data_IF_381090712376
#
_entry.id   IF_381090712376
#
_cell.length_a   1.000
_cell.length_b   1.000
_cell.length_c   1.000
_cell.angle_alpha   90.00
_cell.angle_beta   90.00
_cell.angle_gamma   90.00
#
_symmetry.space_group_name_H-M   'P 1'
#
loop_
_entity.id
_entity.type
_entity.pdbx_description
1 polymer ?
#
# COMPACT_ATOMS: atom_id res chain seq x y z
N UNK A 1 38.79 -12.30 35.94
CA UNK A 1 40.28 -12.40 36.35
C UNK A 1 40.78 -11.17 35.69
N UNK A 2 41.60 -10.15 35.75
CA UNK A 2 41.84 -9.09 35.18
C UNK A 2 42.86 -9.13 33.97
N UNK A 3 43.51 -8.29 33.49
CA UNK A 3 43.72 -7.05 33.32
C UNK A 3 43.81 -6.60 32.38
N UNK A 4 43.23 -4.94 32.57
CA UNK A 4 43.34 -3.64 31.80
C UNK A 4 44.58 -3.36 31.49
N UNK A 5 44.95 -2.90 29.78
CA UNK A 5 46.17 -1.91 29.83
C UNK A 5 45.72 -0.62 29.33
N UNK A 6 45.99 0.37 30.40
CA UNK A 6 45.80 1.89 29.58
C UNK A 6 46.67 2.11 28.24
N UNK A 7 46.40 2.21 27.15
CA UNK A 7 47.47 3.64 26.38
C UNK A 7 47.17 4.41 26.12
N UNK A 8 48.49 5.67 26.24
CA UNK A 8 48.30 7.00 26.28
C UNK A 8 48.01 7.75 25.02
N UNK A 9 47.16 9.06 25.43
CA UNK A 9 47.11 9.95 24.13
C UNK A 9 48.30 10.70 23.49
N UNK A 10 48.47 10.47 21.99
CA UNK A 10 49.42 11.19 21.51
C UNK A 10 49.19 12.41 20.94
N UNK A 11 49.40 13.21 21.76
CA UNK A 11 49.32 14.86 21.07
C UNK A 11 50.57 15.02 19.49
N UNK A 12 49.50 14.94 18.44
CA UNK A 12 51.19 15.12 17.17
C UNK A 12 50.35 16.43 16.77
N UNK A 13 51.35 17.60 17.24
CA UNK A 13 51.53 18.85 17.06
C UNK A 13 52.24 18.96 16.19
N UNK A 14 52.19 19.52 14.80
CA UNK A 14 52.61 20.43 13.76
C UNK A 14 51.65 21.41 12.97
N UNK A 15 52.20 22.21 13.98
CA UNK A 15 52.12 23.81 13.46
C UNK A 15 53.31 23.85 12.85
N UNK A 16 53.76 24.13 11.40
CA UNK A 16 53.89 24.57 10.57
C UNK A 16 54.55 26.34 10.51
N UNK A 17 55.28 26.63 11.64
CA UNK A 17 55.74 28.36 12.03
C UNK A 17 56.45 28.65 10.58
N UNK A 18 55.59 29.27 9.73
CA UNK A 18 56.49 30.23 8.14
C UNK A 18 57.18 31.40 9.22
N UNK A 19 58.58 31.41 9.68
CA UNK A 19 59.20 32.61 10.51
C UNK A 19 59.72 33.50 8.88
N UNK A 20 58.70 34.35 9.52
CA UNK A 20 58.99 36.16 8.26
C UNK A 20 60.02 36.74 9.41
N UNK A 21 61.61 36.88 9.08
CA UNK A 21 62.13 37.45 9.88
C UNK A 21 62.32 39.35 9.22
N UNK A 22 61.65 40.62 9.74
CA UNK A 22 61.93 41.23 9.10
C UNK A 22 62.43 42.25 10.87
N UNK A 23 63.56 42.15 10.69
CA UNK A 23 63.77 43.52 11.68
C UNK A 23 64.40 45.08 10.57
N UNK A 24 63.92 45.87 10.82
CA UNK A 24 63.93 47.19 10.88
C UNK A 24 63.25 48.01 12.10
N UNK A 25 64.37 48.49 13.00
CA UNK A 25 63.78 49.27 14.12
C UNK A 25 63.33 51.22 13.41
N UNK A 26 62.31 51.07 13.77
CA UNK A 26 62.58 52.74 13.35
C UNK A 26 60.71 52.88 14.48
N UNK A 27 60.14 53.43 15.65
CA UNK A 27 59.39 53.81 16.40
C UNK A 27 58.11 53.99 15.37
N UNK A 28 56.85 53.00 15.85
CA UNK A 28 55.37 53.62 15.72
C UNK A 28 55.11 51.96 15.92
N UNK A 29 53.93 52.26 16.76
CA UNK A 29 53.12 51.05 17.49
C UNK A 29 52.77 50.46 16.16
N UNK A 30 52.98 49.15 16.53
CA UNK A 30 52.03 47.70 15.44
C UNK A 30 50.38 47.84 16.27
N UNK A 31 49.48 48.91 15.69
CA UNK A 31 48.60 48.45 16.21
C UNK A 31 48.49 46.95 14.95
N UNK A 32 47.99 46.05 15.79
CA UNK A 32 47.56 44.88 15.45
C UNK A 32 45.78 45.24 15.22
N UNK A 33 45.24 45.41 14.15
CA UNK A 33 43.90 45.40 13.71
C UNK A 33 43.15 44.31 13.94
N UNK A 34 42.68 43.75 14.79
CA UNK A 34 41.78 42.80 14.58
C UNK A 34 40.39 42.42 14.00
N UNK A 35 40.48 43.51 13.12
CA UNK A 35 38.79 43.92 12.68
C UNK A 35 38.99 42.05 11.48
N UNK A 36 39.94 42.26 10.29
CA UNK A 36 39.75 40.93 9.25
C UNK A 36 39.23 39.60 9.66
N UNK A 37 39.90 39.11 10.60
CA UNK A 37 39.32 37.65 10.95
C UNK A 37 37.84 37.60 11.89
N UNK A 38 37.75 38.52 12.26
CA UNK A 38 36.19 38.77 12.61
C UNK A 38 35.39 39.13 11.86
N UNK A 39 35.87 39.80 10.67
CA UNK A 39 34.78 40.00 9.46
C UNK A 39 34.48 38.97 8.91
N UNK A 40 35.53 38.22 8.63
CA UNK A 40 35.28 36.99 7.42
C UNK A 40 34.21 35.74 8.62
N UNK A 41 34.27 35.93 10.22
CA UNK A 41 33.65 34.76 11.01
C UNK A 41 32.34 35.24 10.63
N UNK A 42 31.99 36.88 10.82
CA UNK A 42 30.68 37.07 10.77
C UNK A 42 29.93 36.87 9.68
N UNK A 43 30.59 37.30 8.55
CA UNK A 43 30.47 37.05 6.96
C UNK A 43 29.60 35.72 6.89
N UNK A 44 30.33 34.80 7.04
CA UNK A 44 30.73 33.18 7.07
C UNK A 44 29.38 32.73 8.02
N UNK A 45 28.92 33.59 9.32
CA UNK A 45 27.59 32.89 10.51
C UNK A 45 26.52 33.55 9.80
N UNK A 46 26.41 34.83 8.91
CA UNK A 46 25.26 35.30 8.27
C UNK A 46 25.07 34.47 6.70
N UNK A 47 26.07 34.09 6.20
CA UNK A 47 25.60 33.46 5.07
C UNK A 47 25.37 31.88 5.60
N UNK A 48 25.77 31.21 6.31
CA UNK A 48 25.12 30.04 6.93
C UNK A 48 23.40 30.00 7.31
N UNK A 49 23.36 30.85 8.05
CA UNK A 49 21.88 31.39 8.27
C UNK A 49 20.87 31.34 7.48
N UNK A 50 21.44 31.83 6.43
CA UNK A 50 20.29 32.34 5.33
C UNK A 50 20.39 31.29 4.72
N UNK A 51 21.27 30.34 4.18
CA UNK A 51 21.43 28.75 3.29
C UNK A 51 20.68 28.27 4.52
N UNK A 52 20.68 27.86 5.85
CA UNK A 52 19.88 27.54 6.43
C UNK A 52 18.31 27.27 6.75
N UNK A 53 18.00 28.62 6.85
CA UNK A 53 17.04 29.38 6.28
C UNK A 53 15.96 29.00 5.24
N UNK A 54 16.31 29.63 4.28
CA UNK A 54 16.39 28.93 3.04
C UNK A 54 15.68 27.39 2.71
N UNK A 55 16.62 26.10 3.38
CA UNK A 55 16.72 24.85 3.60
C UNK A 55 15.85 24.59 4.43
N UNK A 56 15.15 25.12 5.49
CA UNK A 56 14.36 24.97 6.83
C UNK A 56 12.56 25.36 5.52
N UNK A 57 12.84 26.85 4.83
CA UNK A 57 11.38 26.79 4.03
C UNK A 57 11.27 25.92 3.42
N UNK A 58 12.04 25.23 2.73
CA UNK A 58 12.35 24.38 1.33
C UNK A 58 11.37 22.74 2.18
N UNK A 59 12.09 22.60 2.99
CA UNK A 59 11.77 21.48 4.02
C UNK A 59 10.56 21.69 4.64
N UNK A 60 10.44 22.61 5.18
CA UNK A 60 8.96 22.60 5.44
C UNK A 60 7.48 22.75 4.54
N UNK A 61 7.84 23.29 3.45
CA UNK A 61 6.85 23.35 2.08
C UNK A 61 6.76 22.15 1.97
N UNK A 62 8.01 21.25 1.67
CA UNK A 62 8.25 19.77 1.18
C UNK A 62 6.95 18.82 2.38
N UNK A 63 7.41 19.17 3.43
CA UNK A 63 6.69 18.31 4.50
C UNK A 63 5.06 18.34 4.55
N UNK A 64 4.78 19.97 4.33
CA UNK A 64 3.36 20.31 4.43
C UNK A 64 2.81 19.42 2.82
N UNK A 65 3.40 19.85 1.68
CA UNK A 65 2.53 19.02 0.67
C UNK A 65 2.18 17.30 0.82
N UNK A 66 3.21 17.08 1.64
CA UNK A 66 3.36 15.47 1.85
C UNK A 66 2.28 15.27 2.83
N UNK A 67 2.39 16.39 3.81
CA UNK A 67 0.83 15.78 5.18
C UNK A 67 -0.42 16.37 4.07
N UNK A 68 -0.55 17.13 3.51
CA UNK A 68 -1.65 17.31 2.65
C UNK A 68 -1.92 16.22 1.69
N UNK A 69 -1.22 15.46 1.08
CA UNK A 69 -1.37 14.46 0.27
C UNK A 69 -1.77 13.38 1.07
N UNK A 70 -0.99 13.07 1.82
CA UNK A 70 -1.53 12.17 2.75
C UNK A 70 -2.79 12.28 3.57
N UNK A 71 -2.91 13.49 3.85
CA UNK A 71 -4.44 13.90 3.93
C UNK A 71 -5.63 13.27 3.26
N UNK A 72 -5.79 13.56 2.71
CA UNK A 72 -6.29 13.35 0.61
C UNK A 72 -6.58 12.40 0.40
N UNK A 73 -5.21 11.56 0.38
CA UNK A 73 -5.19 10.06 0.62
C UNK A 73 -6.03 8.93 1.68
N UNK A 74 -5.96 9.69 2.92
CA UNK A 74 -6.85 9.31 3.67
C UNK A 74 -8.47 9.28 3.58
N UNK A 75 -8.74 10.85 3.28
CA UNK A 75 -10.40 11.24 2.60
C UNK A 75 -10.60 10.60 1.64
N UNK A 76 -9.82 10.00 0.86
CA UNK A 76 -10.44 9.07 -0.26
C UNK A 76 -10.20 7.57 -0.05
N UNK A 77 -9.66 6.99 1.20
CA UNK A 77 -9.79 5.64 1.39
C UNK A 77 -11.14 5.91 2.76
N UNK A 78 -11.73 6.76 3.78
CA UNK A 78 -12.59 6.64 4.36
C UNK A 78 -13.69 7.07 3.40
N UNK A 79 -13.93 7.53 2.36
CA UNK A 79 -15.18 7.76 1.32
C UNK A 79 -15.47 6.17 0.89
N UNK A 80 -14.51 5.75 0.57
CA UNK A 80 -14.94 4.23 0.20
C UNK A 80 -14.87 3.16 0.99
N UNK A 81 -14.59 3.17 2.37
CA UNK A 81 -15.00 2.82 3.56
C UNK A 81 -16.73 3.07 3.89
N UNK A 82 -16.67 3.95 3.92
CA UNK A 82 -18.36 4.45 4.41
C UNK A 82 -18.95 4.22 3.28
N UNK A 83 -19.04 4.08 1.56
CA UNK A 83 -19.64 3.42 0.78
C UNK A 83 -19.63 1.97 0.81
N UNK A 84 -18.94 1.07 1.37
CA UNK A 84 -18.26 -0.72 1.75
C UNK A 84 -19.51 -0.97 3.34
N UNK A 85 -19.33 0.15 3.94
CA UNK A 85 -20.39 -0.28 5.42
C UNK A 85 -21.82 0.56 4.72
N UNK A 86 -22.13 1.07 4.33
CA UNK A 86 -23.62 1.45 3.22
C UNK A 86 -23.66 0.02 2.39
N UNK A 87 -23.00 -0.39 1.56
CA UNK A 87 -23.51 -1.71 1.08
C UNK A 87 -23.64 -2.47 2.01
N UNK A 88 -23.09 -3.21 3.20
CA UNK A 88 -22.79 -3.94 3.95
C UNK A 88 -24.22 -4.02 4.63
N UNK A 89 -25.07 -2.68 4.89
CA UNK A 89 -26.26 -2.64 5.63
C UNK A 89 -27.14 -2.44 4.72
N UNK A 90 -27.40 -2.42 3.31
CA UNK A 90 -28.35 -2.63 2.23
C UNK A 90 -28.55 -4.32 2.07
N UNK A 91 -30.09 -4.33 2.28
CA UNK A 91 -30.38 -6.16 1.42
C UNK A 91 -30.10 -6.24 0.68
N UNK A 92 -29.59 -7.75 0.20
CA UNK A 92 -29.28 -8.41 -0.52
C UNK A 92 -29.85 -8.10 -2.06
N UNK A 93 -29.43 -8.23 -3.33
CA UNK A 93 -30.21 -7.93 -4.56
C UNK A 93 -30.11 -9.48 -5.34
N UNK A 94 -30.96 -9.38 -5.97
CA UNK A 94 -30.73 -10.77 -6.93
C UNK A 94 -30.16 -10.21 -7.99
N UNK A 95 -29.07 -11.56 -8.17
CA UNK A 95 -28.10 -11.47 -9.19
C UNK A 95 -28.55 -10.81 -10.61
N UNK A 96 -29.51 -11.31 -11.37
CA UNK A 96 -30.04 -10.55 -12.39
C UNK A 96 -29.90 -9.18 -12.52
N UNK A 97 -30.81 -8.43 -11.54
CA UNK A 97 -31.20 -7.45 -10.99
C UNK A 97 -29.39 -6.17 -11.20
N UNK A 98 -28.49 -6.94 -10.36
CA UNK A 98 -26.89 -6.24 -10.56
C UNK A 98 -26.85 -6.43 -11.98
N UNK A 99 -26.73 -7.93 -12.70
CA UNK A 99 -26.52 -7.47 -14.00
C UNK A 99 -27.22 -7.15 -15.43
N UNK A 100 -28.25 -6.60 -14.74
CA UNK A 100 -28.91 -5.45 -15.70
C UNK A 100 -28.82 -4.03 -15.92
N UNK A 101 -28.26 -4.06 -14.40
CA UNK A 101 -27.44 -2.47 -14.48
C UNK A 101 -26.47 -2.29 -14.48
N UNK A 102 -25.58 -3.22 -14.47
CA UNK A 102 -23.94 -3.35 -15.10
C UNK A 102 -23.92 -3.45 -16.06
N UNK A 103 -24.82 -3.88 -17.04
CA UNK A 103 -25.20 -3.88 -18.58
C UNK A 103 -25.87 -2.49 -19.19
N UNK A 104 -26.72 -1.62 -18.48
CA UNK A 104 -27.01 -0.77 -18.89
C UNK A 104 -26.66 0.49 -18.50
N UNK A 105 -25.49 0.81 -17.55
CA UNK A 105 -24.26 1.60 -17.39
C UNK A 105 -23.37 1.66 -18.92
N UNK A 106 -23.50 0.81 -18.93
CA UNK A 106 -22.14 1.33 -20.06
C UNK A 106 -21.17 0.93 -19.72
N UNK A 107 -20.99 0.94 -18.88
CA UNK A 107 -19.43 0.22 -18.32
C UNK A 107 -19.01 -0.97 -19.29
N UNK A 108 -18.30 -0.76 -20.23
CA UNK A 108 -17.04 -1.57 -20.69
C UNK A 108 -15.61 -1.10 -20.11
N UNK A 109 -15.14 -2.10 -19.41
CA UNK A 109 -14.10 -2.43 -19.28
C UNK A 109 -12.99 -1.73 -19.31
N UNK A 110 -12.91 -0.62 -19.66
CA UNK A 110 -11.85 -0.06 -20.22
C UNK A 110 -11.19 1.05 -19.80
N UNK A 111 -12.65 1.92 -18.14
CA UNK A 111 -12.31 3.02 -17.32
C UNK A 111 -11.54 2.50 -16.23
N UNK A 112 -10.31 2.66 -15.79
CA UNK A 112 -9.83 1.95 -14.37
C UNK A 112 -10.23 2.12 -13.03
N UNK A 113 -11.33 3.32 -13.17
CA UNK A 113 -11.82 3.57 -12.05
C UNK A 113 -13.04 2.70 -11.32
N UNK A 114 -13.36 2.51 -12.74
CA UNK A 114 -14.90 2.15 -12.67
C UNK A 114 -15.38 0.69 -12.10
N UNK A 115 -14.03 -0.23 -11.87
CA UNK A 115 -14.57 -1.44 -11.08
C UNK A 115 -15.17 -1.79 -9.76
N UNK A 116 -14.55 -0.73 -8.79
CA UNK A 116 -14.72 -0.68 -7.53
C UNK A 116 -16.71 -0.62 -7.17
N UNK A 117 -16.99 -0.35 -8.05
CA UNK A 117 -18.71 -0.16 -8.05
C UNK A 117 -19.22 -1.75 -7.56
N UNK A 118 -18.98 -2.44 -7.46
CA UNK A 118 -19.76 -3.96 -6.95
C UNK A 118 -19.01 -4.71 -5.82
N UNK A 119 -17.91 -3.92 -5.28
CA UNK A 119 -16.83 -4.05 -4.27
C UNK A 119 -17.94 -3.72 -3.36
N UNK A 120 -18.00 -5.11 -2.63
CA UNK A 120 -18.85 -5.45 -0.93
C UNK A 120 -20.33 -5.60 -1.05
N UNK A 121 -20.81 -5.15 -2.77
CA UNK A 121 -22.27 -5.14 -3.18
C UNK A 121 -22.98 -6.82 -2.32
N UNK A 122 -24.02 -6.52 -1.77
CA UNK A 122 -24.73 -8.12 -1.39
C UNK A 122 -25.72 -8.25 -2.27
N UNK A 123 -25.60 -10.06 -2.64
CA UNK A 123 -26.13 -10.81 -4.01
C UNK A 123 -26.75 -11.44 -3.50
N UNK A 124 -27.69 -12.10 -3.87
CA UNK A 124 -28.43 -13.65 -3.95
C UNK A 124 -28.19 -14.26 -4.98
N UNK A 125 -27.39 -15.61 -4.97
CA UNK A 125 -27.59 -16.25 -6.26
C UNK A 125 -27.87 -17.37 -6.09
N UNK A 126 -28.67 -18.49 -7.28
CA UNK A 126 -28.93 -19.67 -7.23
C UNK A 126 -27.71 -19.85 -8.21
N UNK A 127 -27.56 -21.23 -8.17
CA UNK A 127 -26.25 -22.16 -8.90
C UNK A 127 -27.41 -22.95 -9.26
N UNK A 128 -27.25 -23.19 -10.38
CA UNK A 128 -27.51 -24.88 -11.32
C UNK A 128 -27.31 -26.18 -10.76
N UNK A 129 -26.35 -26.21 -10.09
CA UNK A 129 -25.71 -27.01 -9.59
C UNK A 129 -24.35 -26.58 -8.14
N UNK A 130 -24.70 -27.93 -7.39
CA UNK A 130 -23.83 -27.53 -5.98
C UNK A 130 -22.73 -27.84 -6.00
N UNK A 131 -22.12 -28.86 -7.32
CA UNK A 131 -20.87 -28.42 -7.41
C UNK A 131 -20.08 -27.89 -8.72
N UNK A 132 -18.98 -27.81 -9.03
CA UNK A 132 -17.94 -27.03 -10.36
C UNK A 132 -16.90 -27.27 -10.75
N UNK A 133 -15.89 -26.38 -11.40
CA UNK A 133 -14.82 -26.70 -11.50
C UNK A 133 -14.03 -26.07 -10.39
N UNK A 134 -13.42 -26.63 -9.86
CA UNK A 134 -12.05 -26.26 -8.73
C UNK A 134 -11.09 -25.60 -8.88
N UNK A 135 -10.58 -24.40 -8.79
CA UNK A 135 -9.36 -24.31 -9.07
C UNK A 135 -8.37 -23.84 -8.00
N UNK A 136 -7.14 -23.66 -7.89
CA UNK A 136 -6.35 -23.53 -7.11
C UNK A 136 -5.78 -22.15 -7.21
N UNK A 137 -5.53 -21.14 -7.45
CA UNK A 137 -4.64 -19.96 -7.18
C UNK A 137 -3.69 -19.96 -6.02
N UNK A 138 -2.43 -20.25 -7.18
CA UNK A 138 -1.23 -20.12 -6.32
C UNK A 138 -0.69 -19.06 -6.26
N UNK A 139 0.25 -19.24 -5.02
CA UNK A 139 0.67 -17.99 -4.64
C UNK A 139 0.58 -17.21 -3.75
N UNK A 140 -0.65 -17.54 -2.89
CA UNK A 140 -1.17 -16.56 -2.25
C UNK A 140 -0.79 -16.69 -1.07
N UNK A 141 -0.21 -15.11 0.25
CA UNK A 141 0.70 -15.33 1.51
C UNK A 141 -1.10 -14.48 2.19
N UNK A 142 -1.10 -15.68 3.37
CA UNK A 142 -2.20 -15.36 4.06
C UNK A 142 -1.23 -15.94 5.49
N UNK A 143 -1.33 -14.71 6.51
CA UNK A 143 -0.65 -14.52 7.83
C UNK A 143 0.83 -15.30 7.89
N UNK A 144 1.78 -15.02 6.92
CA UNK A 144 2.70 -15.49 6.26
C UNK A 144 2.80 -16.79 5.97
N UNK A 145 1.83 -17.65 5.85
CA UNK A 145 1.79 -18.88 4.99
C UNK A 145 1.97 -18.88 3.74
N UNK A 146 2.43 -19.71 2.86
CA UNK A 146 2.35 -19.60 1.41
C UNK A 146 1.06 -20.78 1.02
N UNK A 147 0.31 -20.17 0.29
CA UNK A 147 -0.95 -21.60 -0.05
C UNK A 147 -1.89 -20.84 -1.10
N UNK A 148 -2.92 -21.34 -1.55
CA UNK A 148 -3.92 -21.28 -2.45
C UNK A 148 -5.64 -20.43 -2.01
N UNK A 149 -5.56 -19.72 -2.84
CA UNK A 149 -6.86 -19.44 -2.77
C UNK A 149 -7.98 -20.58 -3.92
N UNK A 150 -8.91 -21.38 -2.88
CA UNK A 150 -10.10 -21.89 -3.72
C UNK A 150 -10.75 -21.30 -4.66
N UNK A 151 -11.18 -21.40 -5.87
CA UNK A 151 -11.80 -21.19 -6.09
C UNK A 151 -13.45 -22.09 -6.81
N UNK A 152 -14.41 -21.93 -7.46
CA UNK A 152 -15.46 -22.47 -8.17
C UNK A 152 -15.81 -22.04 -9.02
N UNK A 153 -15.51 -22.48 -10.24
CA UNK A 153 -16.51 -22.05 -11.54
C UNK A 153 -17.80 -22.47 -11.26
N UNK A 154 -18.90 -22.03 -10.53
CA UNK A 154 -20.25 -22.63 -10.27
C UNK A 154 -21.09 -21.68 -11.75
N UNK A 155 -21.84 -23.14 -12.13
CA UNK A 155 -23.40 -22.71 -13.37
C UNK A 155 -24.03 -21.88 -12.28
N UNK A 156 -25.11 -20.35 -12.99
CA UNK A 156 -25.74 -20.02 -12.58
C UNK A 156 -27.14 -19.55 -13.96
N UNK A 157 -28.26 -19.77 -13.52
CA UNK A 157 -29.00 -19.17 -14.67
C UNK A 157 -29.30 -17.62 -14.57
N UNK A 158 -28.97 -17.01 -15.52
CA UNK A 158 -29.33 -15.96 -15.99
C UNK A 158 -30.41 -15.42 -17.07
N UNK A 159 -31.16 -14.21 -16.43
CA UNK A 159 -32.06 -13.92 -17.77
C UNK A 159 -31.68 -13.74 -19.15
N UNK A 160 -30.22 -13.88 -19.54
CA UNK A 160 -29.65 -14.18 -20.78
C UNK A 160 -28.85 -15.73 -20.99
N UNK A 161 -29.31 -16.53 -20.37
CA UNK A 161 -29.02 -17.70 -20.20
C UNK A 161 -27.93 -18.18 -19.55
N UNK A 162 -27.41 -19.61 -19.07
CA UNK A 162 -26.42 -19.93 -18.17
C UNK A 162 -25.00 -19.32 -18.28
N UNK A 163 -24.34 -18.89 -17.37
CA UNK A 163 -23.68 -18.13 -17.05
C UNK A 163 -22.75 -19.19 -16.04
N UNK A 164 -21.21 -18.99 -16.18
CA UNK A 164 -20.16 -19.40 -14.80
C UNK A 164 -20.13 -18.05 -14.16
N UNK A 165 -19.92 -18.34 -12.75
CA UNK A 165 -19.86 -17.35 -11.48
C UNK A 165 -18.25 -18.27 -10.78
N UNK A 166 -17.46 -17.09 -10.45
CA UNK A 166 -16.21 -17.20 -9.72
C UNK A 166 -16.61 -17.25 -8.45
N UNK A 167 -16.07 -18.36 -7.90
CA UNK A 167 -16.75 -18.44 -6.08
C UNK A 167 -15.54 -18.49 -5.35
N UNK A 168 -15.31 -17.61 -4.66
CA UNK A 168 -14.05 -17.38 -3.46
C UNK A 168 -14.66 -18.40 -2.18
N UNK A 169 -13.65 -19.63 -2.31
CA UNK A 169 -13.83 -20.40 -1.25
C UNK A 169 -12.64 -20.55 -0.24
N UNK A 170 -12.19 -19.34 -0.30
CA UNK A 170 -11.03 -18.90 0.74
C UNK A 170 -9.82 -19.80 0.73
N UNK A 171 -9.00 -19.47 1.51
CA UNK A 171 -7.50 -20.35 1.54
C UNK A 171 -7.10 -21.22 2.29
N UNK A 172 -6.44 -22.27 1.88
CA UNK A 172 -5.71 -23.43 2.26
C UNK A 172 -4.35 -23.52 1.81
N UNK A 173 -3.69 -23.20 3.20
CA UNK A 173 -2.38 -23.62 3.34
C UNK A 173 -1.54 -24.54 2.15
N UNK A 174 -0.12 -24.17 1.29
CA UNK A 174 0.32 -25.42 0.59
C UNK A 174 1.19 -26.09 1.72
N UNK A 175 1.82 -27.34 1.06
CA UNK A 175 2.64 -27.92 1.47
C UNK A 175 4.01 -27.15 1.31
N UNK A 176 4.89 -27.95 2.25
CA UNK A 176 6.40 -27.58 1.65
C UNK A 176 7.07 -28.02 0.30
N UNK A 177 5.99 -28.78 -0.04
CA UNK A 177 6.36 -29.87 -1.63
C UNK A 177 5.29 -29.02 -2.37
N UNK A 178 5.91 -28.18 -3.17
CA UNK A 178 4.32 -27.43 -4.40
C UNK A 178 3.91 -28.60 -5.36
N UNK A 179 4.73 -29.71 -5.65
CA UNK A 179 4.13 -30.90 -6.02
C UNK A 179 3.17 -31.57 -5.43
N UNK A 180 2.55 -31.33 -3.93
CA UNK A 180 2.13 -32.03 -3.21
C UNK A 180 0.64 -30.95 -3.15
N UNK A 181 -0.57 -30.71 -3.54
CA UNK A 181 -1.38 -30.27 -3.99
C UNK A 181 -2.28 -30.47 -2.34
N UNK A 182 -2.95 -29.23 -2.13
CA UNK A 182 -3.97 -29.25 -0.44
C UNK A 182 -5.18 -30.55 -1.00
N UNK A 183 -5.42 -31.42 0.51
CA UNK A 183 -6.59 -31.84 0.20
C UNK A 183 -7.60 -31.11 0.68
N UNK A 184 -8.37 -31.49 -0.33
CA UNK A 184 -9.71 -30.41 0.06
C UNK A 184 -11.01 -31.93 0.25
N UNK A 185 -11.49 -31.84 1.43
CA UNK A 185 -13.35 -32.09 1.24
C UNK A 185 -13.68 -32.02 0.48
N UNK A 186 -15.03 -32.30 0.50
CA UNK A 186 -15.66 -32.37 -0.66
C UNK A 186 -16.51 -30.72 -0.26
N UNK A 187 -16.02 -30.36 -1.92
CA UNK A 187 -16.93 -29.03 -1.92
C UNK A 187 -18.33 -29.05 -2.56
N UNK A 188 -19.15 -28.46 -2.00
CA UNK A 188 -20.84 -28.65 -2.36
C UNK A 188 -20.88 -27.96 -1.56
N UNK A 189 -21.87 -26.53 -2.60
CA UNK A 189 -21.92 -25.65 -1.99
C UNK A 189 -23.70 -25.43 -2.26
N UNK A 190 -24.49 -25.10 -1.50
CA UNK A 190 -25.98 -24.67 -1.18
C UNK A 190 -26.64 -23.75 -2.77
N UNK A 191 -27.18 -24.59 -3.18
CA UNK A 191 -27.98 -24.25 -4.34
C UNK A 191 -28.48 -22.57 -4.47
N UNK A 192 -29.25 -22.17 -2.88
CA UNK A 192 -29.52 -20.69 -2.76
C UNK A 192 -28.28 -20.28 -1.40
N UNK A 193 -27.81 -19.11 -1.76
CA UNK A 193 -26.48 -18.17 -1.04
C UNK A 193 -26.64 -16.82 -1.14
N UNK A 194 -26.27 -16.57 -0.37
CA UNK A 194 -26.23 -14.81 0.08
C UNK A 194 -24.52 -14.50 -0.05
N UNK A 195 -24.22 -13.44 -0.41
CA UNK A 195 -22.56 -13.56 -0.39
C UNK A 195 -22.19 -11.80 -0.81
N UNK A 196 -21.38 -11.74 -1.45
CA UNK A 196 -20.98 -10.27 -1.47
C UNK A 196 -20.03 -10.52 -2.52
N UNK A 197 -20.41 -9.47 -3.80
CA UNK A 197 -19.53 -9.55 -5.23
C UNK A 197 -18.20 -8.94 -4.98
N UNK A 198 -17.22 -8.63 -5.58
CA UNK A 198 -16.18 -8.07 -5.66
C UNK A 198 -15.39 -7.80 -7.41
N UNK A 199 -14.20 -7.27 -7.30
CA UNK A 199 -13.49 -7.55 -8.77
C UNK A 199 -12.13 -7.83 -8.10
N UNK A 200 -11.18 -8.17 -8.62
CA UNK A 200 -9.77 -8.64 -8.52
C UNK A 200 -9.40 -8.03 -9.55
N UNK A 201 -8.25 -6.51 -9.27
CA UNK A 201 -7.69 -5.75 -10.88
C UNK A 201 -6.76 -7.21 -11.58
N UNK A 202 -7.00 -6.97 -12.40
CA UNK A 202 -6.04 -7.74 -13.70
C UNK A 202 -4.81 -7.75 -13.33
N UNK A 203 -4.38 -8.40 -13.51
CA UNK A 203 -2.11 -8.11 -13.79
C UNK A 203 -2.19 -7.54 -15.16
N UNK A 204 -2.08 -6.53 -15.63
CA UNK A 204 -1.77 -6.36 -17.18
C UNK A 204 -0.22 -6.81 -17.79
N UNK A 205 0.42 -7.28 -16.87
CA UNK A 205 1.82 -8.00 -17.44
C UNK A 205 1.45 -9.54 -17.13
N UNK A 206 0.67 -10.21 -16.77
CA UNK A 206 0.45 -11.33 -17.13
C UNK A 206 -1.38 -11.88 -17.48
N UNK A 207 -1.66 -11.70 -18.62
CA UNK A 207 -2.87 -12.54 -19.29
C UNK A 207 -2.63 -13.49 -19.33
N UNK A 208 -2.07 -14.64 -19.55
CA UNK A 208 -2.56 -15.90 -19.36
C UNK A 208 -3.35 -16.08 -17.82
N UNK A 209 -3.89 -17.60 -17.80
CA UNK A 209 -3.98 -18.60 -16.51
C UNK A 209 -3.21 -19.31 -15.76
N UNK A 210 -2.30 -19.27 -16.64
CA UNK A 210 -1.58 -20.16 -16.05
C UNK A 210 -1.47 -21.41 -15.57
N UNK A 211 -2.61 -22.01 -16.46
CA UNK A 211 -3.42 -23.66 -15.99
C UNK A 211 -2.39 -24.10 -15.50
N UNK A 212 -2.60 -25.26 -15.21
CA UNK A 212 -1.64 -26.62 -14.97
C UNK A 212 -2.62 -27.60 -15.17
N UNK A 213 -1.94 -28.74 -15.57
CA UNK A 213 -2.74 -29.62 -15.63
C UNK A 213 -2.91 -30.87 -14.32
N UNK A 214 -3.81 -30.41 -13.34
CA UNK A 214 -3.81 -30.81 -12.43
C UNK A 214 -4.95 -31.07 -11.17
N UNK A 215 -5.45 -32.08 -10.91
CA UNK A 215 -6.64 -32.25 -9.70
C UNK A 215 -6.70 -32.08 -8.57
N UNK A 216 -7.13 -31.08 -7.89
CA UNK A 216 -7.67 -29.78 -8.56
C UNK A 216 -6.93 -29.33 -9.22
N UNK A 217 -7.49 -27.74 -10.56
CA UNK A 217 -6.48 -27.40 -11.48
C UNK A 217 -5.87 -26.38 -10.91
N UNK A 218 -4.59 -26.25 -11.15
CA UNK A 218 -3.81 -25.13 -10.47
C UNK A 218 -3.57 -23.80 -11.63
N UNK A 219 -3.77 -22.32 -11.00
CA UNK A 219 -3.79 -21.04 -11.85
C UNK A 219 -2.88 -20.58 -11.53
N UNK A 220 -2.14 -19.49 -12.22
CA UNK A 220 -1.23 -18.65 -11.18
C UNK A 220 -1.78 -17.30 -11.84
N UNK A 221 -2.95 -17.05 -12.42
CA UNK A 221 -3.52 -15.74 -12.30
C UNK A 221 -5.15 -16.11 -12.46
N UNK A 222 -6.07 -15.12 -12.15
CA UNK A 222 -7.38 -14.65 -12.59
C UNK A 222 -7.53 -14.57 -13.86
N UNK A 223 -8.01 -14.46 -15.39
CA UNK A 223 -8.45 -14.07 -16.07
C UNK A 223 -9.91 -14.65 -16.56
N UNK A 224 -10.63 -13.97 -16.32
CA UNK A 224 -11.97 -14.06 -16.79
C UNK A 224 -12.14 -14.62 -18.23
N UNK A 225 -11.62 -13.69 -19.49
CA UNK A 225 -11.63 -13.80 -20.95
C UNK A 225 -10.54 -15.59 -20.64
N UNK A 226 -9.77 -15.78 -20.33
CA UNK A 226 -9.29 -17.20 -20.83
C UNK A 226 -10.15 -17.82 -20.03
N UNK A 227 -10.56 -18.13 -18.60
CA UNK A 227 -11.49 -18.83 -18.17
C UNK A 227 -12.59 -19.22 -19.12
N UNK A 228 -13.54 -18.36 -19.72
CA UNK A 228 -14.34 -18.67 -20.76
C UNK A 228 -14.18 -18.88 -21.46
N UNK A 229 -12.79 -18.88 -22.43
CA UNK A 229 -12.04 -19.44 -23.41
C UNK A 229 -12.29 -21.22 -23.18
N UNK A 230 -11.66 -21.56 -21.58
CA UNK A 230 -10.92 -22.51 -21.68
C UNK A 230 -12.74 -23.34 -21.50
N UNK A 231 -13.78 -22.97 -20.63
CA UNK A 231 -14.87 -23.64 -20.14
C UNK A 231 -15.35 -23.82 -21.26
N UNK A 232 -15.47 -23.06 -22.68
CA UNK A 232 -16.63 -23.16 -23.24
C UNK A 232 -18.15 -22.25 -22.86
N UNK A 233 -18.12 -21.04 -22.03
CA UNK A 233 -19.06 -20.78 -21.55
C UNK A 233 -18.62 -19.56 -20.63
N UNK A 234 -19.26 -18.51 -20.64
CA UNK A 234 -19.18 -17.24 -20.36
C UNK A 234 -19.22 -17.01 -19.29
N UNK A 235 -17.73 -16.53 -18.45
CA UNK A 235 -17.35 -16.36 -16.92
C UNK A 235 -18.29 -14.99 -16.79
N UNK A 236 -18.85 -14.83 -15.33
CA UNK A 236 -19.48 -13.19 -15.13
C UNK A 236 -17.92 -12.35 -14.81
N UNK A 237 -17.49 -11.26 -14.86
CA UNK A 237 -16.43 -10.30 -15.20
C UNK A 237 -16.32 -9.93 -13.61
N UNK A 238 -16.68 -10.89 -12.11
CA UNK A 238 -16.58 -10.54 -10.85
C UNK A 238 -16.52 -11.96 -10.67
N UNK A 239 -16.30 -11.55 -8.93
CA UNK A 239 -16.17 -12.86 -7.87
C UNK A 239 -17.25 -12.80 -7.01
N UNK A 240 -18.30 -13.53 -6.85
CA UNK A 240 -18.83 -14.16 -5.39
C UNK A 240 -18.08 -14.87 -4.75
N UNK A 241 -18.27 -14.30 -2.89
CA UNK A 241 -17.42 -14.43 -1.92
C UNK A 241 -18.68 -14.93 -0.93
N UNK A 242 -19.35 -16.15 -0.86
CA UNK A 242 -20.31 -16.34 0.36
C UNK A 242 -20.27 -15.82 1.83
N UNK A 243 -21.04 -15.08 1.94
CA UNK A 243 -20.89 -14.53 3.70
C UNK A 243 -21.35 -15.92 5.10
N UNK A 244 -21.93 -16.82 4.42
CA UNK A 244 -22.77 -17.83 5.22
C UNK A 244 -22.19 -19.01 4.70
N UNK A 245 -21.94 -19.67 4.79
CA UNK A 245 -21.51 -21.47 4.48
C UNK A 245 -21.47 -22.37 5.88
N UNK A 246 -22.16 -22.46 6.37
CA UNK A 246 -22.42 -22.90 7.97
C UNK A 246 -20.73 -23.14 8.67
N UNK A 247 -20.55 -24.19 8.69
CA UNK A 247 -19.63 -25.44 9.40
C UNK A 247 -17.91 -24.74 7.85
N UNK A 248 -17.90 -23.62 7.58
CA UNK A 248 -16.82 -23.74 6.09
C UNK A 248 -15.61 -23.52 6.64
N UNK A 249 -14.41 -24.41 6.74
CA UNK A 249 -12.85 -24.41 7.36
C UNK A 249 -12.09 -23.67 6.86
N UNK A 250 -12.37 -23.12 5.24
CA UNK A 250 -11.46 -21.71 4.82
C UNK A 250 -11.80 -20.78 5.39
N UNK A 251 -10.91 -19.47 5.09
CA UNK A 251 -10.74 -18.50 5.87
C UNK A 251 -10.74 -17.93 4.53
N UNK A 252 -11.58 -16.71 4.45
CA UNK A 252 -12.34 -15.82 2.97
C UNK A 252 -11.06 -14.66 3.10
N UNK A 253 -9.72 -14.88 2.35
CA UNK A 253 -9.33 -13.23 2.10
C UNK A 253 -9.32 -12.15 1.63
N UNK A 254 -10.50 -12.31 0.69
CA UNK A 254 -10.67 -10.80 -0.10
C UNK A 254 -11.11 -9.65 1.44
N UNK A 255 -10.39 -9.07 1.51
CA UNK A 255 -10.68 -7.68 2.61
C UNK A 255 -11.28 -6.57 1.36
N UNK A 256 -12.45 -5.45 1.47
CA UNK A 256 -12.43 -4.39 0.85
C UNK A 256 -11.23 -3.56 0.56
N UNK A 257 -10.51 -2.94 2.22
CA UNK A 257 -9.58 -2.40 1.83
C UNK A 257 -8.65 -3.05 2.73
N UNK A 258 -7.09 -3.05 2.34
CA UNK A 258 -5.80 -3.80 3.34
C UNK A 258 -5.52 -2.38 3.70
N UNK A 259 -5.12 -1.39 4.00
CA UNK A 259 -5.03 -0.61 4.95
C UNK A 259 -5.69 0.77 5.14
N UNK A 260 -6.50 0.79 5.92
CA UNK A 260 -7.47 1.93 6.61
C UNK A 260 -7.08 3.38 6.80
N UNK A 261 -7.93 4.24 6.12
CA UNK A 261 -8.01 5.52 6.43
C UNK A 261 -7.18 6.21 7.49
N UNK A 262 -7.31 5.92 8.65
CA UNK A 262 -6.64 6.21 9.88
C UNK A 262 -5.49 5.83 9.62
N UNK A 263 -4.32 5.11 9.43
CA UNK A 263 -3.05 5.38 8.97
C UNK A 263 -2.82 6.50 7.87
N UNK A 264 -3.23 6.68 7.14
CA UNK A 264 -3.00 7.78 6.28
C UNK A 264 -3.19 8.84 6.43
N UNK A 265 -3.86 9.15 7.86
CA UNK A 265 -4.03 10.94 9.03
C UNK A 265 -3.17 10.43 9.96
N UNK A 266 -2.59 9.03 10.61
CA UNK A 266 -1.45 9.28 11.38
C UNK A 266 -0.15 9.64 10.59
N UNK A 267 -0.35 9.47 9.46
CA UNK A 267 0.79 10.09 8.64
C UNK A 267 0.96 11.31 8.11
N UNK A 268 -0.04 11.72 7.93
CA UNK A 268 -0.25 13.20 7.96
C UNK A 268 -0.17 14.26 9.19
N UNK A 269 -1.06 13.74 9.79
CA UNK A 269 -0.46 14.02 11.49
C UNK A 269 1.07 14.28 11.43
N UNK A 270 1.89 12.82 11.36
CA UNK A 270 3.70 13.11 11.42
C UNK A 270 4.03 13.95 10.72
N UNK A 271 3.96 14.23 9.30
CA UNK A 271 4.18 14.97 8.33
C UNK A 271 4.14 16.86 8.91
N UNK A 272 3.17 16.67 9.32
CA UNK A 272 2.72 18.60 9.98
C UNK A 272 3.33 18.72 11.47
N UNK A 273 3.71 17.74 12.02
CA UNK A 273 4.24 17.72 13.39
C UNK A 273 5.69 18.05 13.30
N UNK A 274 6.69 17.57 12.23
CA UNK A 274 7.61 17.54 11.70
C UNK A 274 7.49 18.77 11.08
N UNK A 275 6.84 19.41 10.12
CA UNK A 275 7.03 20.54 9.89
C UNK A 275 7.06 21.76 10.91
N UNK A 276 6.16 21.78 11.84
CA UNK A 276 6.34 22.29 12.76
C UNK A 276 7.31 22.60 13.93
N UNK A 277 7.92 21.77 14.22
CA UNK A 277 9.01 21.27 15.06
C UNK A 277 9.81 22.38 14.37
N UNK A 278 10.64 21.82 13.19
CA UNK A 278 11.43 22.43 12.13
C UNK A 278 11.12 23.69 12.08
N UNK A 279 10.11 23.93 11.55
CA UNK A 279 9.45 25.94 11.64
C UNK A 279 10.27 26.33 13.06
N UNK A 280 9.49 26.02 14.19
CA UNK A 280 9.78 26.25 15.39
C UNK A 280 11.39 26.29 15.99
N UNK A 281 12.42 25.70 15.81
CA UNK A 281 13.83 25.79 15.58
C UNK A 281 13.95 26.51 14.54
N UNK A 282 14.03 26.68 14.07
CA UNK A 282 14.35 27.93 12.54
C UNK A 282 13.83 29.28 13.72
N UNK A 283 12.60 29.82 13.37
CA UNK A 283 12.34 30.45 14.58
C UNK A 283 13.47 31.35 15.72
N UNK A 284 13.38 30.09 16.71
CA UNK A 284 14.00 30.53 17.71
C UNK A 284 15.46 30.67 17.85
N UNK A 285 15.71 30.10 16.33
CA UNK A 285 17.32 29.99 16.17
C UNK A 285 17.76 31.73 15.30
N UNK A 286 16.42 31.96 14.72
CA UNK A 286 16.58 33.37 13.92
C UNK A 286 16.41 34.31 15.15
N UNK A 287 15.64 33.93 16.02
CA UNK A 287 14.86 35.30 17.27
C UNK A 287 16.70 35.53 17.82
N UNK A 288 17.24 34.14 18.38
CA UNK A 288 19.08 34.60 18.90
C UNK A 288 19.46 35.23 18.28
N UNK A 289 19.10 34.92 16.74
CA UNK A 289 20.59 35.04 15.68
C UNK A 289 20.30 37.48 15.94
N UNK A 290 18.63 37.74 15.92
CA UNK A 290 18.28 38.69 15.74
C UNK A 290 18.52 39.28 17.37
N UNK A 291 19.09 38.92 18.28
CA UNK A 291 19.40 39.52 19.47
C UNK A 291 21.05 39.51 20.07
N UNK A 292 21.72 38.66 19.24
CA UNK A 292 23.91 38.73 19.24
C UNK A 292 23.60 39.91 18.40
N UNK A 293 22.92 40.37 17.00
CA UNK A 293 23.11 41.65 16.52
C UNK A 293 23.18 42.57 17.50
#
# INVERSE_FOLDING_TARGET
MRPFIKLKAMKNSKATNTIFNNNAKVDDAIVITPNRSNDDEHKFRSKGFWIAAVLTVVSVGVLIKLGVWQLDRGNEKLRYEQQLLERSQQSSRALDIVLSDWRGTGLRAQEPSSPQTLNGLKVDIELATPSGLILLLDNQINQGMVGYVIYMLGETQTQNGRKQLLIDLGFVAASNDRRKLPQLGNITLPTNMSGRLYVRSVNPLSQELGLENTTPKRIQNINIQALSQYTGQEVLPFIFQPQSLGSWPYEMLWRPSAMKSEKHFGYSFQWFVMAAVLLFLMLLIGYRYMKQK
#
